data_IF_490130103057
#
_entry.id   IF_490130103057
#
_cell.length_a   1.000
_cell.length_b   1.000
_cell.length_c   1.000
_cell.angle_alpha   90.00
_cell.angle_beta   90.00
_cell.angle_gamma   90.00
#
_symmetry.space_group_name_H-M   'P 1'
#
loop_
_entity.id
_entity.type
_entity.pdbx_description
1 polymer ?
#
# COMPACT_ATOMS: atom_id res chain seq x y z
N UNK A 1 4.20 -17.02 -5.24
CA UNK A 1 5.09 -15.98 -5.58
C UNK A 1 4.02 -15.51 -5.82
N UNK A 2 3.58 -14.19 -4.95
CA UNK A 2 2.14 -13.66 -4.53
C UNK A 2 2.20 -12.75 -5.88
N UNK A 3 0.64 -12.52 -5.88
CA UNK A 3 -0.27 -12.22 -7.01
C UNK A 3 0.22 -10.18 -7.25
N UNK A 4 0.78 -9.77 -6.11
CA UNK A 4 1.05 -8.61 -6.29
C UNK A 4 2.12 -8.24 -7.22
N UNK A 5 3.38 -8.73 -6.75
CA UNK A 5 4.68 -8.93 -7.43
C UNK A 5 4.50 -8.63 -9.13
N UNK A 6 3.69 -9.75 -9.33
CA UNK A 6 2.98 -9.53 -11.18
C UNK A 6 2.17 -8.25 -11.45
N UNK A 7 1.80 -7.58 -10.44
CA UNK A 7 0.71 -6.02 -10.86
C UNK A 7 1.87 -4.84 -11.31
N UNK A 8 1.70 -4.65 -12.83
CA UNK A 8 1.96 -2.99 -12.88
C UNK A 8 1.86 -1.76 -11.79
N UNK A 9 3.14 -0.85 -11.92
CA UNK A 9 2.91 -0.11 -11.37
C UNK A 9 1.57 0.68 -10.93
N UNK A 10 0.90 1.07 -12.34
CA UNK A 10 -0.86 1.28 -12.42
C UNK A 10 -1.45 0.57 -11.37
N UNK A 11 -1.84 -0.99 -12.42
CA UNK A 11 -2.28 -1.83 -11.10
C UNK A 11 -2.16 -1.86 -10.10
N UNK A 12 -1.16 -1.68 -9.49
CA UNK A 12 -0.90 -1.57 -7.46
C UNK A 12 -1.33 -0.23 -7.14
N UNK A 13 -1.35 0.93 -7.79
CA UNK A 13 -1.98 2.40 -7.66
C UNK A 13 -2.91 1.76 -7.64
N UNK A 14 -3.69 1.98 -8.29
CA UNK A 14 -5.07 2.02 -8.57
C UNK A 14 -5.70 0.70 -7.61
N UNK A 15 -5.30 -0.18 -7.14
CA UNK A 15 -6.31 -0.60 -6.27
C UNK A 15 -5.81 -0.29 -4.95
N UNK A 16 -4.45 0.28 -4.50
CA UNK A 16 -4.35 0.81 -3.46
C UNK A 16 -5.00 2.12 -3.00
N UNK A 17 -4.93 2.80 -4.32
CA UNK A 17 -6.07 4.17 -4.12
C UNK A 17 -7.32 3.84 -3.92
N UNK A 18 -8.30 2.50 -4.29
CA UNK A 18 -9.44 2.57 -4.54
C UNK A 18 -9.42 2.01 -2.44
N UNK A 19 -8.68 1.47 -1.91
CA UNK A 19 -8.54 1.20 -0.90
C UNK A 19 -8.50 2.07 0.34
N UNK A 20 -7.75 2.71 -0.11
CA UNK A 20 -7.49 4.60 1.02
C UNK A 20 -8.17 5.10 0.69
N UNK A 21 -8.80 5.56 -0.70
CA UNK A 21 -10.33 6.24 -0.60
C UNK A 21 -11.42 6.10 -0.13
N UNK A 22 -11.67 4.61 -0.23
CA UNK A 22 -12.80 3.77 0.24
C UNK A 22 -13.07 4.36 2.33
N UNK A 23 -11.83 4.01 2.56
CA UNK A 23 -11.78 3.83 4.06
C UNK A 23 -12.09 5.21 4.55
N UNK A 24 -11.45 6.75 3.70
CA UNK A 24 -11.92 8.23 3.77
C UNK A 24 -13.23 8.09 3.83
N UNK A 25 -13.87 7.36 3.20
CA UNK A 25 -15.54 7.50 2.99
C UNK A 25 -15.60 8.08 0.91
N UNK A 26 -14.70 8.12 0.37
CA UNK A 26 -14.73 8.63 -0.73
C UNK A 26 -15.72 7.57 -1.54
N UNK A 27 -16.40 8.28 -2.41
CA UNK A 27 -17.50 7.20 -3.67
C UNK A 27 -16.65 7.14 -4.76
N UNK A 28 -16.26 6.11 -5.28
CA UNK A 28 -16.02 6.71 -7.17
C UNK A 28 -17.58 6.45 -7.88
N UNK A 29 -16.93 7.62 -8.42
CA UNK A 29 -18.62 7.93 -9.94
C UNK A 29 -18.54 6.70 -11.15
N UNK A 30 -17.71 6.15 -11.28
CA UNK A 30 -17.59 5.43 -12.76
C UNK A 30 -16.07 4.98 -12.31
N UNK A 31 -16.04 3.38 -12.83
CA UNK A 31 -14.90 2.56 -12.75
C UNK A 31 -14.00 3.65 -13.41
N UNK A 32 -14.09 4.31 -13.87
CA UNK A 32 -12.67 5.40 -14.34
C UNK A 32 -12.93 7.06 -14.32
N UNK A 33 -14.03 7.11 -13.41
CA UNK A 33 -14.18 8.56 -12.97
C UNK A 33 -13.30 9.11 -11.56
N UNK A 34 -13.79 10.56 -11.59
CA UNK A 34 -12.75 11.09 -10.37
C UNK A 34 -13.99 10.28 -8.62
N UNK A 35 -13.44 10.76 -7.91
CA UNK A 35 -13.65 10.27 -6.47
C UNK A 35 -14.51 11.69 -5.98
N UNK A 36 -15.77 11.35 -5.40
CA UNK A 36 -16.49 12.23 -4.70
C UNK A 36 -15.90 11.64 -2.97
N UNK A 37 -15.44 13.33 -2.86
CA UNK A 37 -15.03 13.10 -1.23
C UNK A 37 -16.32 12.80 -0.20
N UNK A 38 -16.51 12.83 1.18
CA UNK A 38 -17.84 12.79 1.92
C UNK A 38 -18.57 14.32 2.15
N UNK A 39 -17.73 15.56 1.87
CA UNK A 39 -18.32 16.61 1.84
C UNK A 39 -19.04 16.86 0.31
N UNK A 40 -19.06 16.17 -1.02
CA UNK A 40 -19.49 16.48 -2.38
C UNK A 40 -18.59 17.07 -3.10
N UNK A 41 -17.57 17.49 -2.95
CA UNK A 41 -16.34 17.67 -3.89
C UNK A 41 -15.81 16.68 -4.31
N UNK A 42 -15.48 16.83 -5.87
CA UNK A 42 -14.64 15.85 -6.71
C UNK A 42 -12.84 15.76 -5.77
N UNK A 43 -11.97 14.70 -6.36
CA UNK A 43 -10.49 14.94 -6.52
C UNK A 43 -10.16 15.31 -7.55
N UNK A 44 -9.16 15.68 -7.85
CA UNK A 44 -8.17 16.39 -8.75
C UNK A 44 -7.37 15.50 -9.50
N UNK A 45 -7.61 14.09 -9.26
CA UNK A 45 -7.42 12.94 -10.02
C UNK A 45 -8.08 11.76 -9.39
N UNK A 46 -7.66 10.62 -10.26
CA UNK A 46 -8.19 9.44 -10.39
C UNK A 46 -7.53 8.19 -9.49
N UNK A 47 -5.83 8.58 -9.16
CA UNK A 47 -5.51 7.59 -8.41
C UNK A 47 -4.26 8.49 -8.28
N UNK A 48 -3.59 8.31 -6.95
CA UNK A 48 -2.40 8.54 -6.37
C UNK A 48 -1.08 7.63 -7.13
N UNK A 49 -0.25 8.38 -7.34
CA UNK A 49 1.08 7.44 -8.06
C UNK A 49 2.06 6.91 -6.46
N UNK A 50 1.75 5.71 -5.62
CA UNK A 50 2.76 4.91 -4.35
C UNK A 50 3.70 4.51 -5.06
N UNK A 51 3.77 4.16 -6.25
CA UNK A 51 4.92 3.01 -6.57
C UNK A 51 5.93 3.78 -7.35
N UNK A 52 5.98 5.44 -7.73
CA UNK A 52 7.38 6.28 -8.00
C UNK A 52 7.17 7.52 -7.23
N UNK A 53 6.09 8.00 -6.58
CA UNK A 53 6.30 9.25 -5.91
C UNK A 53 6.76 8.94 -4.20
N UNK A 54 7.51 9.34 -3.72
CA UNK A 54 8.13 8.98 -2.70
C UNK A 54 7.20 9.86 -1.27
N UNK A 55 6.45 10.58 -1.74
CA UNK A 55 5.25 11.32 -0.30
C UNK A 55 4.72 10.42 -0.46
N UNK A 56 3.78 10.12 -1.52
CA UNK A 56 2.73 9.03 -1.44
C UNK A 56 2.90 7.94 -1.01
N UNK A 57 4.46 7.19 -1.11
CA UNK A 57 4.35 6.01 -0.75
C UNK A 57 4.51 6.05 0.33
N UNK A 58 5.21 7.28 1.53
CA UNK A 58 5.29 7.35 2.83
C UNK A 58 3.81 7.24 3.20
N UNK A 59 2.95 8.07 2.99
CA UNK A 59 1.83 8.02 3.39
C UNK A 59 0.83 6.87 3.19
N UNK A 60 1.35 5.94 2.37
CA UNK A 60 0.39 4.30 2.45
C UNK A 60 1.63 3.24 3.38
N UNK A 61 2.24 3.66 3.01
CA UNK A 61 3.30 3.01 4.78
C UNK A 61 2.49 3.13 6.08
N UNK A 62 2.40 4.41 6.18
CA UNK A 62 1.83 4.97 7.10
C UNK A 62 0.89 4.88 8.05
N UNK A 63 -0.20 4.37 6.62
CA UNK A 63 -2.04 3.83 6.52
C UNK A 63 -1.89 2.03 7.10
N UNK A 64 -0.55 1.37 6.51
CA UNK A 64 -0.75 0.64 6.57
C UNK A 64 0.19 0.12 7.92
N UNK A 65 0.98 0.54 8.16
CA UNK A 65 1.79 0.42 9.89
C UNK A 65 0.56 0.86 11.04
N UNK A 66 -0.22 1.64 10.72
CA UNK A 66 -1.24 2.05 11.62
C UNK A 66 -2.35 1.10 11.68
N UNK A 67 -2.70 0.07 10.11
CA UNK A 67 -3.27 -1.22 10.34
C UNK A 67 -2.60 -2.22 11.38
N UNK A 68 -1.43 -2.19 10.89
CA UNK A 68 -0.88 -3.55 11.51
C UNK A 68 0.80 -3.42 11.17
N UNK A 69 1.41 -3.17 11.96
CA UNK A 69 3.13 -2.46 12.15
C UNK A 69 3.80 -3.83 11.80
N UNK A 70 3.12 -4.74 12.59
CA UNK A 70 4.38 -6.03 12.27
C UNK A 70 4.09 -6.62 11.13
N UNK A 71 2.87 -7.07 10.73
CA UNK A 71 2.53 -7.50 9.42
C UNK A 71 3.49 -6.52 8.36
N UNK A 72 3.38 -5.65 7.95
CA UNK A 72 4.27 -4.57 6.83
C UNK A 72 5.41 -4.78 7.16
N UNK A 73 6.21 -4.50 8.46
CA UNK A 73 7.34 -4.94 8.54
C UNK A 73 7.51 -6.51 7.75
N UNK A 74 7.03 -7.15 8.07
CA UNK A 74 7.31 -8.82 7.35
C UNK A 74 7.02 -8.67 6.36
N UNK A 75 5.71 -8.08 5.39
CA UNK A 75 5.31 -7.84 4.10
C UNK A 75 6.51 -7.13 3.25
N UNK A 76 7.15 -6.31 3.93
CA UNK A 76 8.29 -5.09 3.32
C UNK A 76 9.31 -6.40 3.32
N UNK A 77 10.02 -6.68 4.77
CA UNK A 77 10.97 -7.63 4.27
C UNK A 77 11.18 -9.08 3.28
N UNK A 78 9.78 -9.33 3.72
CA UNK A 78 9.92 -10.80 2.28
C UNK A 78 10.07 -9.87 1.14
N UNK A 79 9.96 -8.50 0.77
CA UNK A 79 9.98 -8.40 -0.65
C UNK A 79 11.65 -8.18 -0.99
N UNK A 80 12.13 -7.28 0.16
CA UNK A 80 13.70 -7.30 0.16
C UNK A 80 14.27 -7.88 0.42
N UNK A 81 14.06 -8.68 1.12
CA UNK A 81 14.78 -10.18 1.65
C UNK A 81 14.07 -11.54 1.08
N UNK A 82 13.61 -11.71 -0.48
CA UNK A 82 13.16 -12.96 -0.38
C UNK A 82 13.32 -14.33 -0.27
N UNK A 83 15.01 -14.64 0.24
CA UNK A 83 15.80 -16.18 0.96
C UNK A 83 15.59 -15.94 2.20
N UNK A 84 15.38 -14.85 2.88
CA UNK A 84 15.19 -14.63 4.15
C UNK A 84 14.68 -15.90 5.24
N UNK A 85 14.99 -16.49 6.41
CA UNK A 85 14.36 -17.28 7.04
C UNK A 85 14.40 -16.77 8.63
N UNK A 86 15.10 -15.74 9.15
CA UNK A 86 15.88 -15.83 10.69
C UNK A 86 15.16 -14.46 10.87
N UNK A 87 14.85 -15.08 12.48
CA UNK A 87 13.50 -14.46 13.30
C UNK A 87 14.29 -13.30 14.31
N UNK A 88 15.91 -12.64 13.48
CA UNK A 88 15.76 -11.39 13.90
C UNK A 88 16.00 -10.69 12.71
N UNK A 89 16.23 -9.05 12.95
CA UNK A 89 16.95 -8.29 11.99
C UNK A 89 18.25 -8.22 12.29
N UNK A 90 19.17 -7.92 11.43
CA UNK A 90 20.82 -7.13 11.23
C UNK A 90 21.01 -5.86 10.89
N UNK A 91 21.35 -5.05 11.43
CA UNK A 91 21.46 -3.52 10.92
C UNK A 91 21.71 -2.93 9.69
N UNK A 92 21.53 -3.74 9.07
CA UNK A 92 22.03 -3.78 7.41
C UNK A 92 20.72 -3.90 6.60
N UNK A 93 19.45 -5.28 7.25
CA UNK A 93 18.28 -5.50 6.77
C UNK A 93 17.29 -4.46 7.30
N UNK A 94 17.89 -3.63 8.66
CA UNK A 94 17.20 -3.05 9.18
C UNK A 94 17.08 -1.04 7.89
N UNK A 95 18.49 -1.45 7.48
CA UNK A 95 19.01 0.21 6.74
C UNK A 95 18.20 -0.43 5.19
N UNK A 96 17.90 -1.81 5.15
CA UNK A 96 17.57 -1.74 3.70
C UNK A 96 16.09 -2.17 3.70
N UNK A 97 15.52 -2.31 4.79
CA UNK A 97 13.84 -1.91 5.14
C UNK A 97 13.43 -0.41 4.77
N UNK A 98 14.74 0.81 5.75
CA UNK A 98 14.34 1.80 5.93
C UNK A 98 14.92 2.72 4.99
N UNK A 99 15.28 2.09 3.79
CA UNK A 99 15.70 2.46 2.25
C UNK A 99 14.98 1.96 1.40
N UNK A 100 13.68 1.05 1.62
CA UNK A 100 13.34 0.84 0.58
C UNK A 100 12.33 1.70 -0.60
N UNK A 101 12.90 1.24 -1.81
CA UNK A 101 11.83 2.43 -3.06
C UNK A 101 10.47 2.21 -2.64
N UNK A 102 9.59 3.06 -3.18
CA UNK A 102 8.34 3.47 -3.40
C UNK A 102 7.44 2.68 -3.93
N UNK A 103 7.77 1.76 -5.03
CA UNK A 103 7.08 0.32 -5.25
C UNK A 103 7.30 -0.60 -4.12
N UNK A 104 8.37 -0.60 -3.35
CA UNK A 104 8.49 -2.06 -2.69
C UNK A 104 7.52 -1.53 -1.19
N UNK A 105 7.70 -0.19 -0.61
CA UNK A 105 6.56 0.07 0.53
C UNK A 105 5.19 -0.05 -0.40
N UNK A 106 4.97 0.69 -1.23
CA UNK A 106 3.35 -0.08 -1.85
C UNK A 106 3.12 -1.34 -1.75
N UNK A 107 3.70 -2.02 -2.10
CA UNK A 107 3.70 -3.85 -2.20
C UNK A 107 3.56 -4.31 -0.91
N UNK A 108 4.34 -3.89 0.22
CA UNK A 108 3.95 -4.47 1.26
C UNK A 108 3.14 -3.67 1.92
N UNK A 109 2.66 -2.72 1.72
CA UNK A 109 1.37 -2.01 2.48
C UNK A 109 -0.30 -2.20 1.61
N UNK A 110 -0.24 -2.44 0.46
CA UNK A 110 -1.07 -3.24 -0.53
C UNK A 110 -1.49 -4.54 0.35
N UNK A 111 -0.45 -5.87 0.52
CA UNK A 111 -0.66 -6.90 1.31
C UNK A 111 -1.60 -6.44 3.08
N UNK A 112 -0.91 -6.13 3.47
CA UNK A 112 -1.46 -5.43 4.91
C UNK A 112 -2.91 -4.71 4.61
N UNK A 113 -3.32 -3.76 4.04
CA UNK A 113 -4.26 -2.71 4.09
C UNK A 113 -5.27 -3.97 2.90
N UNK A 114 -4.82 -4.85 2.03
CA UNK A 114 -6.07 -6.16 1.62
C UNK A 114 -6.71 -7.04 2.47
N UNK A 115 -5.85 -7.45 3.66
CA UNK A 115 -5.90 -8.39 4.29
C UNK A 115 -7.10 -7.93 5.46
N UNK A 116 -6.85 -6.57 5.80
CA UNK A 116 -7.29 -5.93 6.62
C UNK A 116 -9.05 -4.93 6.77
N UNK A 117 -9.14 -4.58 4.83
CA UNK A 117 -10.14 -4.59 4.56
C UNK A 117 -11.15 -5.63 4.19
N UNK A 118 -11.10 -6.80 3.81
CA UNK A 118 -11.85 -7.96 3.64
C UNK A 118 -12.26 -8.36 4.68
N UNK A 119 -11.91 -8.02 6.11
CA UNK A 119 -12.67 -8.50 7.38
C UNK A 119 -13.81 -7.43 7.75
N UNK A 120 -14.05 -6.34 7.46
CA UNK A 120 -15.20 -5.53 7.19
C UNK A 120 -16.33 -5.96 6.84
N UNK A 121 -16.27 -7.25 6.33
CA UNK A 121 -17.64 -7.46 5.57
C UNK A 121 -18.12 -8.95 5.93
N UNK A 122 -18.31 -9.42 7.62
CA UNK A 122 -18.60 -10.46 8.15
C UNK A 122 -19.49 -9.81 9.24
#
# INVERSE_FOLDING_TARGET
MTQVQDMTDQQLNNEISHMMMKSLGWKLVREDGPWIRPNGSYSTGRFRNYCTDHAASLEVQAAAIEKNSNEFVIALDRIINPNQQQHEFTEDEIAALLTASPRERAMAAYQVLKAHTASASG
#
